data_IF_865655869331
#
_entry.id   IF_865655869331
#
_cell.length_a   1.000
_cell.length_b   1.000
_cell.length_c   1.000
_cell.angle_alpha   90.00
_cell.angle_beta   90.00
_cell.angle_gamma   90.00
#
_symmetry.space_group_name_H-M   'P 1'
#
loop_
_entity.id
_entity.type
_entity.pdbx_description
1 polymer ?
#
# COMPACT_ATOMS: atom_id res chain seq x y z
N UNK A 1 16.71 44.45 59.69
CA UNK A 1 16.56 43.66 58.37
C UNK A 1 17.57 42.76 57.13
N UNK A 2 18.66 42.34 57.94
CA UNK A 2 19.70 41.54 57.07
C UNK A 2 19.46 40.56 57.67
N UNK A 3 18.88 39.99 58.73
CA UNK A 3 18.57 38.78 59.27
C UNK A 3 17.81 37.66 58.61
N UNK A 4 16.26 38.38 58.37
CA UNK A 4 15.23 37.98 57.03
C UNK A 4 16.18 37.55 55.87
N UNK A 5 16.99 38.43 55.33
CA UNK A 5 17.72 38.12 53.82
C UNK A 5 18.36 36.92 54.41
N UNK A 6 19.32 36.58 55.44
CA UNK A 6 19.80 35.76 55.81
C UNK A 6 19.20 34.40 55.72
N UNK A 7 18.31 34.39 56.59
CA UNK A 7 17.29 33.16 57.03
C UNK A 7 16.63 32.66 55.33
N UNK A 8 16.28 33.42 54.82
CA UNK A 8 15.41 33.07 53.21
C UNK A 8 16.85 32.60 52.66
N UNK A 9 17.93 32.93 52.82
CA UNK A 9 18.92 32.28 51.49
C UNK A 9 19.63 31.23 52.27
N UNK A 10 19.61 30.56 53.58
CA UNK A 10 20.10 29.69 54.33
C UNK A 10 18.61 28.63 53.38
N UNK A 11 16.92 28.88 53.79
CA UNK A 11 16.10 27.65 53.31
C UNK A 11 16.18 27.76 51.72
N UNK A 12 16.82 28.72 50.42
CA UNK A 12 17.06 28.60 49.31
C UNK A 12 17.85 27.01 48.94
N UNK A 13 19.17 27.16 50.16
CA UNK A 13 20.38 26.69 49.71
C UNK A 13 20.13 25.48 50.51
N UNK A 14 18.53 25.14 50.98
CA UNK A 14 18.56 24.00 51.70
C UNK A 14 17.71 22.95 51.06
N UNK A 15 17.34 23.70 50.20
CA UNK A 15 16.50 23.32 49.06
C UNK A 15 16.76 22.88 47.49
N UNK A 16 17.91 23.48 47.32
CA UNK A 16 18.79 23.61 45.90
C UNK A 16 19.58 22.01 46.72
N UNK A 17 19.72 21.82 47.93
CA UNK A 17 20.56 20.59 48.34
C UNK A 17 19.50 19.36 48.03
N UNK A 18 18.60 19.77 48.84
CA UNK A 18 17.40 18.67 48.89
C UNK A 18 17.13 18.02 46.92
N UNK A 19 17.24 19.02 46.35
CA UNK A 19 16.65 18.74 44.78
C UNK A 19 18.19 18.06 44.47
N UNK A 20 19.48 17.90 44.91
CA UNK A 20 20.57 17.19 44.47
C UNK A 20 20.60 16.05 45.24
N UNK A 21 19.98 15.97 46.20
CA UNK A 21 19.88 14.60 46.36
C UNK A 21 18.82 13.63 45.82
N UNK A 22 17.49 14.08 45.41
CA UNK A 22 16.71 13.54 44.55
C UNK A 22 17.31 13.22 43.12
N UNK A 23 17.96 13.67 42.72
CA UNK A 23 18.93 13.23 41.56
C UNK A 23 20.00 11.97 41.85
N UNK A 24 20.06 11.50 42.75
CA UNK A 24 21.16 10.60 42.73
C UNK A 24 20.03 9.08 42.78
N UNK A 25 19.04 9.40 43.03
CA UNK A 25 18.67 7.80 43.40
C UNK A 25 17.91 6.92 42.30
N UNK A 26 17.83 7.60 41.46
CA UNK A 26 16.83 7.08 40.34
C UNK A 26 18.08 6.83 38.97
N UNK A 27 18.83 5.53 39.47
CA UNK A 27 19.86 5.04 38.26
C UNK A 27 18.65 3.86 38.07
N UNK A 28 18.19 3.73 37.34
CA UNK A 28 17.14 2.67 36.51
C UNK A 28 18.46 2.17 36.03
N UNK A 29 17.85 0.66 36.02
CA UNK A 29 19.25 -0.25 35.23
C UNK A 29 18.87 -0.16 34.13
N UNK A 30 18.94 0.44 32.80
CA UNK A 30 18.30 0.32 31.41
C UNK A 30 19.04 -1.10 31.04
N UNK A 31 18.20 -1.76 31.27
CA UNK A 31 18.23 -3.04 30.66
C UNK A 31 18.71 -3.18 29.28
N UNK A 32 19.10 -3.45 28.35
CA UNK A 32 19.48 -3.46 27.21
C UNK A 32 19.04 -4.26 26.22
N UNK A 33 17.32 -4.61 26.49
CA UNK A 33 16.70 -5.39 25.83
C UNK A 33 16.36 -5.49 24.25
N UNK A 34 17.74 -5.22 23.73
CA UNK A 34 17.62 -5.82 22.35
C UNK A 34 18.67 -6.56 21.63
N UNK A 35 18.84 -7.82 22.15
CA UNK A 35 19.81 -8.85 21.66
C UNK A 35 19.78 -9.63 20.58
N UNK A 36 20.73 -9.64 19.56
CA UNK A 36 20.91 -9.92 18.81
C UNK A 36 20.02 -11.79 17.97
N UNK A 37 19.79 -12.43 19.40
CA UNK A 37 18.75 -13.51 19.55
C UNK A 37 17.48 -13.41 19.14
N UNK A 38 17.04 -12.37 19.82
CA UNK A 38 15.97 -12.12 20.11
C UNK A 38 15.26 -11.24 18.56
N UNK A 39 16.09 -10.56 17.93
CA UNK A 39 16.32 -10.36 16.63
C UNK A 39 15.88 -11.83 15.28
N UNK A 40 16.74 -12.30 15.95
CA UNK A 40 17.07 -13.93 15.04
C UNK A 40 15.38 -14.88 14.84
N UNK A 41 15.39 -14.56 16.18
CA UNK A 41 13.79 -15.55 16.54
C UNK A 41 12.72 -14.87 15.78
N UNK A 42 12.59 -13.15 16.02
CA UNK A 42 11.79 -12.58 14.77
C UNK A 42 11.56 -12.84 13.39
N UNK A 43 13.02 -12.68 12.78
CA UNK A 43 13.22 -12.64 11.46
C UNK A 43 12.48 -14.30 11.03
N UNK A 44 13.33 -15.52 11.82
CA UNK A 44 12.21 -16.76 11.37
C UNK A 44 11.00 -17.11 11.62
N UNK A 45 10.26 -16.61 12.55
CA UNK A 45 8.90 -16.54 12.54
C UNK A 45 8.65 -15.47 11.27
N UNK A 46 8.79 -14.44 11.22
CA UNK A 46 8.60 -13.82 9.70
C UNK A 46 8.54 -14.42 8.84
N UNK A 47 9.41 -15.37 8.55
CA UNK A 47 9.76 -15.87 7.21
C UNK A 47 8.56 -17.04 7.00
N UNK A 48 8.18 -17.49 8.14
CA UNK A 48 7.55 -18.67 8.40
C UNK A 48 5.56 -18.39 8.11
N UNK A 49 5.60 -17.17 8.54
CA UNK A 49 4.37 -16.41 7.77
C UNK A 49 4.12 -15.96 6.45
N UNK A 50 5.38 -15.01 5.76
CA UNK A 50 5.26 -14.84 4.79
C UNK A 50 5.21 -15.72 3.67
N UNK A 51 5.83 -17.40 3.78
CA UNK A 51 5.65 -18.25 3.24
C UNK A 51 3.92 -18.79 2.88
N UNK A 52 3.57 -18.66 4.27
CA UNK A 52 1.86 -18.93 4.20
C UNK A 52 0.77 -17.63 3.65
N UNK A 53 1.32 -16.69 3.48
CA UNK A 53 0.65 -15.28 2.97
C UNK A 53 0.85 -15.16 1.82
N UNK A 54 1.75 -15.25 1.00
CA UNK A 54 2.69 -14.49 0.01
C UNK A 54 1.33 -15.49 -1.28
N UNK A 55 1.65 -17.09 -1.17
CA UNK A 55 1.18 -17.54 -2.23
C UNK A 55 -0.40 -17.60 -2.21
N UNK A 56 -1.15 -17.33 -0.96
CA UNK A 56 -2.78 -16.40 -1.35
C UNK A 56 -2.90 -15.17 -1.66
N UNK A 57 -1.56 -14.39 -1.40
CA UNK A 57 -1.75 -12.70 -1.50
C UNK A 57 -1.59 -12.34 -3.49
N UNK A 58 -1.23 -13.79 -4.12
CA UNK A 58 0.05 -13.82 -5.75
C UNK A 58 -1.52 -14.55 -6.79
N UNK A 59 -2.60 -15.51 -5.76
CA UNK A 59 -3.67 -15.79 -5.93
C UNK A 59 -4.63 -14.96 -6.21
N UNK A 60 -5.22 -13.94 -5.03
CA UNK A 60 -5.97 -12.48 -5.47
C UNK A 60 -5.28 -11.57 -6.44
N UNK A 61 -3.97 -11.46 -6.36
CA UNK A 61 -4.37 -10.74 -7.44
C UNK A 61 -4.07 -10.91 -8.65
N UNK A 62 -4.27 -12.13 -9.06
CA UNK A 62 -4.06 -12.89 -10.52
C UNK A 62 -5.79 -13.03 -10.55
N UNK A 63 -6.63 -13.13 -9.76
CA UNK A 63 -8.18 -12.95 -9.94
C UNK A 63 -8.57 -11.65 -9.91
N UNK A 64 -8.18 -10.31 -9.33
CA UNK A 64 -8.15 -8.67 -9.33
C UNK A 64 -7.76 -8.45 -11.22
N UNK A 65 -6.35 -9.09 -11.28
CA UNK A 65 -6.11 -9.04 -12.86
C UNK A 65 -7.42 -9.22 -14.05
N UNK A 66 -7.87 -10.63 -13.76
CA UNK A 66 -8.79 -11.35 -14.41
C UNK A 66 -9.82 -10.12 -14.59
N UNK A 67 -10.15 -10.38 -13.62
CA UNK A 67 -11.80 -9.50 -13.10
C UNK A 67 -11.52 -7.75 -13.90
N UNK A 68 -10.12 -7.86 -13.43
CA UNK A 68 -10.11 -5.99 -14.07
C UNK A 68 -9.90 -6.12 -15.67
N UNK A 69 -9.44 -7.09 -16.32
CA UNK A 69 -9.68 -7.83 -17.43
C UNK A 69 -10.80 -7.38 -18.65
N UNK A 70 -11.50 -8.75 -17.70
CA UNK A 70 -12.87 -8.48 -18.73
C UNK A 70 -13.68 -7.37 -17.78
N UNK A 71 -13.45 -6.64 -16.96
CA UNK A 71 -13.98 -5.20 -16.94
C UNK A 71 -13.87 -3.92 -18.17
N UNK A 72 -12.21 -4.04 -18.64
CA UNK A 72 -11.72 -3.37 -19.64
C UNK A 72 -12.31 -3.97 -20.99
N UNK A 73 -13.11 -5.23 -21.17
CA UNK A 73 -13.20 -5.52 -22.26
C UNK A 73 -15.16 -5.21 -21.97
N UNK A 74 -15.50 -5.10 -21.37
CA UNK A 74 -16.80 -4.17 -21.27
C UNK A 74 -16.48 -2.80 -21.17
N UNK A 75 -15.72 -1.74 -21.09
CA UNK A 75 -15.76 -0.65 -21.72
C UNK A 75 -15.33 -0.45 -22.90
N UNK A 76 -14.30 -0.96 -23.37
CA UNK A 76 -14.32 -1.30 -24.78
C UNK A 76 -15.71 -1.22 -25.81
N UNK A 77 -15.83 -2.65 -25.37
CA UNK A 77 -17.57 -2.93 -25.60
C UNK A 77 -18.37 -1.60 -26.24
N UNK A 78 -18.52 -1.21 -24.72
CA UNK A 78 -19.17 0.43 -24.73
C UNK A 78 -19.41 1.24 -25.16
N UNK A 79 -17.54 1.60 -25.53
CA UNK A 79 -17.03 2.68 -26.44
C UNK A 79 -17.81 2.43 -27.88
N UNK A 80 -17.32 1.22 -28.51
CA UNK A 80 -18.11 0.61 -29.70
C UNK A 80 -19.22 0.96 -29.84
N UNK A 81 -20.04 0.17 -29.15
CA UNK A 81 -21.69 0.86 -29.17
C UNK A 81 -21.91 2.29 -28.87
N UNK A 82 -21.62 2.92 -28.28
CA UNK A 82 -21.31 5.11 -28.91
C UNK A 82 -20.66 4.74 -29.95
N UNK A 83 -19.56 4.19 -30.83
CA UNK A 83 -18.90 4.68 -31.96
C UNK A 83 -20.13 4.21 -33.32
N UNK A 84 -20.74 3.14 -33.11
CA UNK A 84 -22.34 2.66 -33.70
C UNK A 84 -23.39 3.44 -34.08
N UNK A 85 -23.32 4.44 -32.90
CA UNK A 85 -24.75 5.60 -32.48
C UNK A 85 -24.01 6.04 -33.41
N UNK A 86 -22.90 6.68 -33.43
CA UNK A 86 -22.58 8.02 -34.08
C UNK A 86 -22.28 7.90 -35.89
N UNK A 87 -22.13 6.90 -35.80
CA UNK A 87 -21.65 6.25 -37.01
C UNK A 87 -22.95 5.22 -37.65
N UNK A 88 -23.82 5.45 -38.47
CA UNK A 88 -25.31 4.72 -38.65
C UNK A 88 -24.93 3.70 -38.53
N UNK A 89 -24.46 3.22 -37.32
CA UNK A 89 -24.52 1.14 -37.11
C UNK A 89 -23.08 0.52 -37.52
N UNK A 90 -22.84 1.27 -38.20
CA UNK A 90 -21.02 0.84 -38.28
C UNK A 90 -20.19 0.07 -37.47
N UNK A 91 -20.27 -1.14 -37.25
CA UNK A 91 -19.26 -1.69 -36.41
C UNK A 91 -17.83 -1.25 -36.41
N UNK A 92 -17.20 -0.66 -35.59
CA UNK A 92 -15.98 -0.14 -35.33
C UNK A 92 -14.61 -1.55 -35.19
N UNK A 93 -13.51 -1.58 -35.88
CA UNK A 93 -12.11 -1.93 -35.48
C UNK A 93 -11.92 -1.32 -34.10
N UNK A 94 -11.07 -2.11 -33.47
CA UNK A 94 -9.97 -1.85 -32.45
C UNK A 94 -9.01 -0.80 -32.57
N UNK A 95 -9.06 -0.98 -34.09
CA UNK A 95 -7.55 0.62 -34.31
C UNK A 95 -8.62 1.25 -35.12
N UNK A 96 -9.55 1.75 -35.00
CA UNK A 96 -10.46 2.63 -35.73
C UNK A 96 -10.84 3.42 -34.23
N UNK A 97 -11.54 2.73 -32.85
CA UNK A 97 -11.24 3.23 -31.72
C UNK A 97 -9.84 4.03 -31.29
N UNK A 98 -9.20 3.34 -31.59
CA UNK A 98 -7.73 3.82 -30.85
C UNK A 98 -7.13 5.49 -32.01
N UNK A 99 -7.66 5.35 -32.56
CA UNK A 99 -7.42 6.74 -33.84
C UNK A 99 -8.39 7.78 -33.09
N UNK A 100 -9.83 7.72 -33.25
CA UNK A 100 -10.86 8.33 -32.25
C UNK A 100 -10.66 8.58 -31.29
N UNK A 101 -9.42 8.23 -30.37
CA UNK A 101 -8.95 8.10 -29.33
C UNK A 101 -10.07 7.99 -27.87
N UNK A 102 -11.12 7.21 -28.16
CA UNK A 102 -11.92 6.40 -27.16
C UNK A 102 -11.33 5.52 -26.49
N UNK A 103 -10.41 4.84 -26.81
CA UNK A 103 -9.70 3.76 -26.38
C UNK A 103 -7.91 4.10 -25.79
N UNK A 104 -7.22 3.19 -25.52
CA UNK A 104 -6.02 3.50 -25.22
C UNK A 104 -5.60 1.70 -25.63
N UNK A 105 -3.83 2.45 -26.13
CA UNK A 105 -3.24 1.14 -26.81
C UNK A 105 -2.65 -0.27 -25.10
N UNK A 106 -3.32 0.37 -24.02
CA UNK A 106 -3.33 -0.61 -22.57
C UNK A 106 -4.67 -1.23 -22.62
N UNK A 107 -6.00 -0.51 -23.01
CA UNK A 107 -6.58 -1.34 -22.97
C UNK A 107 -7.06 -2.58 -24.22
N UNK A 108 -6.44 -1.80 -25.78
CA UNK A 108 -6.09 -3.21 -26.05
C UNK A 108 -5.25 -4.24 -25.71
N UNK A 109 -4.66 -3.92 -25.30
CA UNK A 109 -3.48 -5.00 -24.49
C UNK A 109 -4.24 -6.14 -23.53
N UNK A 110 -5.75 -5.46 -22.98
CA UNK A 110 -5.94 -5.70 -21.69
C UNK A 110 -6.51 -6.64 -22.39
N UNK A 111 -7.52 -6.20 -23.52
CA UNK A 111 -8.71 -6.99 -24.14
C UNK A 111 -7.72 -8.51 -25.12
N UNK A 112 -6.65 -8.25 -25.25
CA UNK A 112 -6.17 -9.42 -26.25
C UNK A 112 -5.54 -10.68 -25.39
N UNK A 113 -5.14 -9.78 -23.65
CA UNK A 113 -5.00 -10.86 -22.90
C UNK A 113 -6.14 -11.55 -22.58
N UNK A 114 -7.44 -10.95 -22.30
CA UNK A 114 -8.49 -11.55 -21.84
C UNK A 114 -8.69 -12.86 -22.57
N UNK A 115 -9.06 -12.52 -24.31
CA UNK A 115 -9.37 -13.64 -25.02
C UNK A 115 -8.07 -14.78 -25.08
N UNK A 116 -6.91 -14.25 -25.13
CA UNK A 116 -6.02 -15.62 -24.66
C UNK A 116 -5.95 -16.01 -23.99
N UNK A 117 -6.45 -15.65 -22.71
CA UNK A 117 -7.16 -16.89 -21.23
C UNK A 117 -8.18 -17.55 -21.55
N UNK A 118 -9.28 -17.02 -22.17
CA UNK A 118 -10.40 -17.39 -22.35
C UNK A 118 -10.72 -17.70 -23.84
N UNK A 119 -10.25 -18.53 -24.65
CA UNK A 119 -10.22 -19.02 -26.04
C UNK A 119 -11.64 -19.78 -26.22
N UNK A 120 -12.33 -19.75 -25.59
CA UNK A 120 -13.90 -20.33 -25.33
C UNK A 120 -15.02 -19.31 -25.46
N UNK A 121 -14.50 -18.03 -25.51
CA UNK A 121 -15.49 -16.96 -25.39
C UNK A 121 -15.18 -16.17 -27.24
N UNK A 122 -15.97 -16.25 -27.80
CA UNK A 122 -15.94 -15.36 -28.81
C UNK A 122 -15.81 -13.49 -28.65
N UNK A 123 -14.47 -13.42 -29.70
CA UNK A 123 -14.29 -12.19 -29.57
C UNK A 123 -14.83 -10.97 -30.63
N UNK A 124 -15.47 -9.74 -30.50
CA UNK A 124 -16.11 -9.11 -30.83
C UNK A 124 -15.48 -8.25 -31.97
N UNK A 125 -14.52 -7.92 -32.15
CA UNK A 125 -13.19 -7.35 -32.90
C UNK A 125 -12.38 -8.72 -33.61
N UNK A 126 -11.73 -8.82 -34.66
CA UNK A 126 -11.15 -9.62 -35.49
C UNK A 126 -10.17 -9.32 -35.81
N UNK A 127 -9.75 -8.42 -35.22
CA UNK A 127 -8.39 -7.31 -36.15
C UNK A 127 -7.02 -7.42 -35.31
#
# INVERSE_FOLDING_TARGET
MERTKKFILKKIQKIFLFVKICEKKCRQKELKAFTLIEMLIVLAIISILILLFVPNLIKEKSQVQKTGEAAVVKVVESQAQLYELDHDDEKPSLSELLSAGMITQKQISAYDNYYDQNKNEERNFND
#
